data_IF_683022699748
#
_entry.id   IF_683022699748
#
_cell.length_a   1.000
_cell.length_b   1.000
_cell.length_c   1.000
_cell.angle_alpha   90.00
_cell.angle_beta   90.00
_cell.angle_gamma   90.00
#
_symmetry.space_group_name_H-M   'P 1'
#
loop_
_entity.id
_entity.type
_entity.pdbx_description
1 polymer ?
#
# COMPACT_ATOMS: atom_id res chain seq x y z
N UNK A 1 -8.51 12.94 2.47
CA UNK A 1 -8.07 13.97 1.77
C UNK A 1 -6.63 12.94 1.77
N UNK A 2 -6.07 13.12 0.87
CA UNK A 2 -4.93 12.25 0.41
C UNK A 2 -3.81 12.41 1.27
N UNK A 3 -4.03 13.01 2.55
CA UNK A 3 -2.62 13.94 3.37
C UNK A 3 -2.81 12.97 4.16
N UNK A 4 -3.57 11.90 4.62
CA UNK A 4 -3.45 11.33 5.46
C UNK A 4 -2.25 9.81 5.89
N UNK A 5 -2.22 9.04 4.52
CA UNK A 5 -0.43 8.38 4.62
C UNK A 5 0.60 9.07 4.80
N UNK A 6 0.46 10.17 4.08
CA UNK A 6 1.97 10.91 4.18
C UNK A 6 2.29 11.57 5.32
N UNK A 7 1.42 12.19 6.30
CA UNK A 7 1.55 12.50 7.75
C UNK A 7 1.62 11.64 8.78
N UNK A 8 0.97 9.95 8.26
CA UNK A 8 1.23 9.37 9.09
C UNK A 8 3.18 8.45 8.84
N UNK A 9 3.26 8.10 7.86
CA UNK A 9 4.53 7.87 7.37
C UNK A 9 5.40 9.14 8.21
N UNK A 10 5.40 10.09 7.75
CA UNK A 10 5.90 11.44 8.51
C UNK A 10 6.10 11.49 10.15
N UNK A 11 5.03 10.99 10.52
CA UNK A 11 4.82 10.78 12.36
C UNK A 11 6.03 9.46 12.86
N UNK A 12 6.00 8.37 11.93
CA UNK A 12 6.84 7.39 12.04
C UNK A 12 7.98 7.27 12.05
N UNK A 13 8.30 8.32 11.38
CA UNK A 13 9.93 8.77 10.58
C UNK A 13 10.30 7.67 9.45
N UNK A 14 9.67 7.77 8.60
CA UNK A 14 9.54 6.89 7.30
C UNK A 14 10.17 8.07 6.25
N UNK A 15 11.29 7.55 5.78
CA UNK A 15 11.42 8.05 4.07
C UNK A 15 10.52 7.81 2.85
N UNK A 16 9.87 8.84 2.04
CA UNK A 16 9.26 8.46 0.84
C UNK A 16 9.29 9.09 -0.33
N UNK A 17 9.31 8.36 -1.26
CA UNK A 17 8.78 9.17 -2.25
C UNK A 17 7.63 9.10 -2.85
N UNK A 18 6.57 9.80 -3.40
CA UNK A 18 5.07 9.85 -3.70
C UNK A 18 5.38 9.97 -5.24
N UNK A 19 4.41 9.53 -6.41
CA UNK A 19 4.13 9.22 -7.49
C UNK A 19 3.70 10.74 -7.89
N UNK A 20 4.13 11.62 -8.41
CA UNK A 20 3.74 12.69 -9.09
C UNK A 20 2.77 13.14 -10.06
N UNK A 21 1.58 12.30 -9.82
CA UNK A 21 0.21 12.12 -10.40
C UNK A 21 -0.26 13.61 -10.87
N UNK A 22 0.25 14.82 -10.50
CA UNK A 22 -0.20 15.96 -11.02
C UNK A 22 0.73 16.00 -12.15
N UNK A 23 2.02 16.00 -12.24
CA UNK A 23 2.70 16.87 -13.60
C UNK A 23 3.08 15.16 -14.22
N UNK A 24 2.28 13.80 -14.22
CA UNK A 24 2.33 12.83 -14.69
C UNK A 24 1.65 13.09 -16.38
N UNK A 25 2.54 12.70 -16.94
CA UNK A 25 1.86 12.85 -18.63
C UNK A 25 0.39 11.80 -18.65
N UNK A 26 -0.40 12.52 -19.64
CA UNK A 26 -1.87 11.36 -19.71
C UNK A 26 -1.43 10.35 -21.20
N UNK A 27 -2.17 9.23 -20.81
CA UNK A 27 -2.74 8.58 -19.58
C UNK A 27 -1.33 8.17 -18.69
N UNK A 28 -1.74 8.32 -17.53
CA UNK A 28 -0.79 7.99 -16.41
C UNK A 28 -0.12 6.29 -16.40
N UNK A 29 -1.18 5.91 -16.28
CA UNK A 29 -0.87 4.38 -15.92
C UNK A 29 0.24 3.63 -16.59
N UNK A 30 0.83 3.89 -17.85
CA UNK A 30 2.19 2.80 -18.16
C UNK A 30 3.29 3.76 -17.48
N UNK A 31 2.87 4.81 -17.20
CA UNK A 31 4.44 5.53 -16.41
C UNK A 31 4.57 5.25 -14.86
N UNK A 32 3.29 5.33 -14.39
CA UNK A 32 3.06 4.81 -12.93
C UNK A 32 3.47 3.41 -13.03
N UNK A 33 3.01 2.59 -13.62
CA UNK A 33 3.59 1.14 -13.52
C UNK A 33 5.07 0.85 -13.52
N UNK A 34 6.16 1.99 -14.39
CA UNK A 34 7.30 1.86 -14.47
C UNK A 34 8.07 2.24 -13.46
N UNK A 35 7.34 3.15 -12.63
CA UNK A 35 7.55 3.98 -11.42
C UNK A 35 7.44 3.04 -10.50
N UNK A 36 6.19 2.17 -10.29
CA UNK A 36 6.06 1.27 -9.64
C UNK A 36 7.32 0.41 -9.25
N UNK A 37 7.46 -0.40 -10.70
CA UNK A 37 8.73 -1.61 -11.07
C UNK A 37 10.03 -0.76 -10.18
N UNK A 38 10.31 0.61 -10.71
CA UNK A 38 11.69 0.73 -10.21
C UNK A 38 11.49 0.94 -9.14
N UNK A 39 10.70 1.42 -8.17
CA UNK A 39 10.81 1.54 -6.52
C UNK A 39 10.29 0.14 -6.13
N UNK A 40 9.77 -0.64 -6.64
CA UNK A 40 10.00 -2.30 -6.18
C UNK A 40 11.84 -2.74 -6.12
N UNK A 41 11.79 -2.80 -7.84
CA UNK A 41 13.16 -2.88 -7.80
C UNK A 41 14.42 -2.57 -7.15
N UNK A 42 14.36 -1.36 -6.66
CA UNK A 42 15.25 -0.30 -5.61
C UNK A 42 14.92 -1.13 -4.02
N UNK A 43 13.29 -1.94 -3.81
CA UNK A 43 13.89 -2.76 -2.15
C UNK A 43 13.00 -1.50 -1.48
N UNK A 44 12.11 -0.56 -2.16
CA UNK A 44 11.22 -0.07 -1.33
C UNK A 44 9.92 -0.31 -2.06
N UNK A 45 9.10 -0.76 -0.60
CA UNK A 45 7.40 -0.91 -1.08
C UNK A 45 6.76 -0.03 -0.75
N UNK A 46 5.69 -0.52 -1.87
CA UNK A 46 4.71 0.43 -2.43
C UNK A 46 3.46 0.51 -1.96
N UNK A 47 2.92 1.07 -1.38
CA UNK A 47 1.25 1.99 -0.70
C UNK A 47 0.83 2.11 -2.36
N UNK A 48 -0.46 2.40 -2.68
CA UNK A 48 -0.97 2.16 -3.88
C UNK A 48 -2.39 2.51 -3.85
N UNK A 49 -3.17 3.41 -4.53
CA UNK A 49 -4.69 3.30 -4.48
C UNK A 49 -4.82 2.53 -5.64
N UNK A 50 -6.22 1.23 -5.31
CA UNK A 50 -6.65 1.00 -6.27
C UNK A 50 -8.24 1.42 -6.24
N UNK A 51 -9.24 0.60 -7.16
CA UNK A 51 -10.55 0.91 -7.14
C UNK A 51 -11.49 -0.66 -6.55
N UNK A 52 -12.37 -0.19 -5.55
CA UNK A 52 -13.04 -1.38 -5.51
C UNK A 52 -14.29 -1.35 -5.76
N UNK A 53 -14.82 -2.82 -5.82
CA UNK A 53 -16.59 -2.34 -6.97
C UNK A 53 -17.15 -1.78 -6.02
N UNK A 54 -17.48 -2.43 -4.51
CA UNK A 54 -18.42 -1.87 -3.70
C UNK A 54 -18.56 -0.55 -3.08
N UNK A 55 -17.56 0.31 -3.14
CA UNK A 55 -16.77 1.54 -3.11
C UNK A 55 -17.02 2.61 -3.82
N UNK A 56 -17.45 3.95 -3.41
CA UNK A 56 -17.71 4.64 -4.56
C UNK A 56 -17.19 6.41 -4.51
N UNK A 57 -15.75 6.22 -4.06
CA UNK A 57 -14.78 7.68 -3.97
C UNK A 57 -13.99 7.86 -5.17
N UNK A 58 -14.07 9.10 -6.28
CA UNK A 58 -14.53 9.65 -7.32
C UNK A 58 -12.76 8.92 -7.22
N UNK A 59 -11.77 9.16 -6.52
CA UNK A 59 -9.84 8.78 -6.65
C UNK A 59 -9.49 7.78 -6.99
N UNK A 60 -9.76 6.72 -5.71
CA UNK A 60 -9.44 5.50 -5.44
C UNK A 60 -10.06 5.22 -4.25
N UNK A 61 -10.44 4.18 -3.87
CA UNK A 61 -11.58 3.41 -2.53
C UNK A 61 -10.55 2.57 -1.65
N UNK A 62 -9.31 2.34 -1.41
CA UNK A 62 -8.33 1.01 -1.20
C UNK A 62 -7.19 1.21 -1.57
N UNK A 63 -6.03 1.24 -0.09
CA UNK A 63 -4.66 1.04 -0.54
C UNK A 63 -4.11 0.07 -0.39
N UNK A 64 -3.33 0.05 -0.98
CA UNK A 64 -2.80 -1.88 -0.64
C UNK A 64 -1.59 -1.73 -0.65
N UNK A 65 -0.23 -2.58 0.25
CA UNK A 65 1.13 -2.43 -0.15
C UNK A 65 1.74 -3.96 -1.32
N UNK A 66 2.19 -2.96 -2.29
CA UNK A 66 3.05 -4.11 -2.96
C UNK A 66 4.47 -4.26 -2.57
N UNK A 67 4.79 -5.46 -2.44
CA UNK A 67 5.91 -6.02 -2.13
C UNK A 67 7.00 -7.31 -2.69
N UNK A 68 6.70 -6.62 -4.26
CA UNK A 68 7.02 -7.71 -5.54
C UNK A 68 6.92 -7.40 -6.82
N UNK A 69 7.74 -8.07 -7.92
CA UNK A 69 7.28 -7.57 -9.01
C UNK A 69 8.02 -8.80 -9.87
N UNK A 70 7.20 -9.23 -10.75
CA UNK A 70 7.49 -10.75 -11.66
C UNK A 70 7.69 -9.90 -12.87
N UNK A 71 8.96 -9.26 -13.65
CA UNK A 71 9.21 -8.80 -15.05
C UNK A 71 9.94 -9.56 -15.99
N UNK A 72 10.28 -9.11 -17.47
CA UNK A 72 11.04 -9.83 -17.67
C UNK A 72 12.43 -8.40 -17.89
N UNK A 73 11.74 -6.94 -18.13
CA UNK A 73 12.92 -6.09 -18.45
C UNK A 73 12.41 -4.97 -17.22
N UNK A 74 13.46 -4.19 -16.96
CA UNK A 74 13.49 -3.56 -15.90
C UNK A 74 13.39 -2.18 -15.93
N UNK A 75 13.21 -1.35 -16.98
CA UNK A 75 13.01 -0.23 -17.31
C UNK A 75 12.58 0.66 -18.05
N UNK A 76 11.32 -0.63 -18.84
CA UNK A 76 10.19 -0.68 -19.73
C UNK A 76 9.26 -0.83 -19.06
N UNK A 77 7.69 -0.43 -19.14
CA UNK A 77 6.69 -0.75 -18.98
C UNK A 77 6.53 -2.51 -19.78
N UNK A 78 6.16 -3.20 -19.43
CA UNK A 78 5.91 -4.34 -19.88
C UNK A 78 4.18 -4.81 -19.42
N UNK A 79 3.39 -5.20 -20.43
CA UNK A 79 1.85 -5.63 -19.85
C UNK A 79 1.86 -6.94 -19.53
N UNK A 80 2.74 -7.53 -19.32
CA UNK A 80 3.21 -8.65 -18.51
C UNK A 80 3.39 -9.02 -17.45
N UNK A 81 4.09 -7.39 -17.19
CA UNK A 81 4.60 -7.40 -15.65
C UNK A 81 3.27 -8.33 -14.37
N UNK A 82 3.72 -8.79 -13.60
CA UNK A 82 3.02 -8.94 -12.20
C UNK A 82 3.31 -8.43 -11.05
N UNK A 83 2.91 -7.48 -10.44
CA UNK A 83 2.86 -7.15 -9.42
C UNK A 83 2.36 -8.16 -8.31
N UNK A 84 3.04 -7.77 -7.20
CA UNK A 84 3.07 -9.31 -6.06
C UNK A 84 2.57 -7.89 -4.52
N UNK A 85 1.08 -8.03 -4.24
CA UNK A 85 0.49 -7.14 -3.71
C UNK A 85 -0.28 -8.20 -2.29
N UNK A 86 -0.39 -7.35 -1.21
CA UNK A 86 -1.65 -7.73 -0.14
C UNK A 86 -3.04 -6.82 -0.27
N UNK A 87 -3.89 -7.69 -0.26
CA UNK A 87 -5.49 -6.64 -0.25
C UNK A 87 -5.63 -6.25 1.06
N UNK A 88 -4.95 -6.64 2.03
CA UNK A 88 -5.37 -6.25 3.54
C UNK A 88 -6.68 -6.94 3.85
N UNK A 89 -7.52 -7.74 2.86
CA UNK A 89 -8.67 -8.39 3.64
C UNK A 89 -8.42 -9.46 3.97
N UNK A 90 -7.55 -10.40 3.38
CA UNK A 90 -7.18 -11.48 3.29
C UNK A 90 -5.95 -11.89 3.82
N UNK A 91 -6.02 -13.15 4.45
CA UNK A 91 -4.16 -13.60 4.98
C UNK A 91 -3.57 -14.54 3.85
N UNK A 92 -3.49 -13.67 2.78
CA UNK A 92 -2.44 -14.27 1.52
C UNK A 92 -2.04 -12.79 0.65
N UNK A 93 -1.31 -13.70 -0.56
CA UNK A 93 -0.68 -12.72 -1.52
C UNK A 93 -1.45 -12.52 -2.50
N UNK A 94 -1.41 -11.56 -3.21
CA UNK A 94 -2.51 -11.96 -4.55
C UNK A 94 -1.43 -10.74 -5.67
N UNK A 95 -2.14 -11.56 -6.69
CA UNK A 95 -0.68 -11.27 -8.17
C UNK A 95 -1.91 -9.97 -9.22
N UNK A 96 -1.07 -8.85 -9.82
CA UNK A 96 -1.82 -8.50 -10.57
C UNK A 96 -1.13 -8.10 -12.03
N UNK A 97 -1.86 -8.62 -13.05
CA UNK A 97 -0.92 -8.45 -14.39
C UNK A 97 -1.13 -6.71 -14.61
N UNK A 98 -0.13 -5.90 -14.32
CA UNK A 98 0.32 -4.66 -14.81
C UNK A 98 -0.20 -4.17 -16.31
N UNK A 99 -1.43 -4.67 -16.89
CA UNK A 99 -2.23 -4.04 -17.77
C UNK A 99 -3.07 -3.44 -17.92
N UNK A 100 -3.73 -2.30 -18.71
CA UNK A 100 -4.55 -1.46 -18.62
C UNK A 100 -5.86 -2.46 -18.49
N UNK A 101 -5.76 -3.19 -19.36
CA UNK A 101 -7.42 -4.07 -19.64
C UNK A 101 -7.55 -5.21 -18.53
N UNK A 102 -6.42 -5.64 -17.32
CA UNK A 102 -6.34 -6.32 -16.61
C UNK A 102 -6.37 -5.68 -15.09
N UNK A 103 -5.63 -4.95 -14.63
CA UNK A 103 -5.60 -4.50 -13.79
C UNK A 103 -5.57 -2.30 -13.59
N UNK A 104 -5.68 -2.44 -14.78
CA UNK A 104 -6.08 -0.87 -15.15
C UNK A 104 -7.98 -0.80 -15.13
N UNK A 105 -8.59 0.11 -14.58
CA UNK A 105 -9.49 0.67 -14.92
C UNK A 105 -9.95 2.11 -14.45
N UNK A 106 -11.23 2.42 -15.05
CA UNK A 106 -12.09 4.05 -14.35
C UNK A 106 -12.95 3.80 -13.78
N UNK A 107 -13.32 4.52 -13.10
CA UNK A 107 -14.40 4.64 -11.65
C UNK A 107 -15.60 4.06 -12.21
N UNK A 108 -16.14 4.40 -13.75
CA UNK A 108 -17.66 4.60 -14.36
C UNK A 108 -17.55 3.19 -14.59
N UNK A 109 -15.89 2.05 -15.07
CA UNK A 109 -16.22 1.18 -15.09
C UNK A 109 -16.14 -0.54 -13.97
N UNK A 110 -15.84 0.58 -12.96
CA UNK A 110 -15.44 -0.66 -11.80
C UNK A 110 -17.54 -0.34 -10.72
N UNK A 111 -17.44 0.61 -11.09
CA UNK A 111 -19.27 0.70 -10.52
C UNK A 111 -19.99 -0.09 -11.86
N UNK A 112 -20.17 -1.03 -12.56
CA UNK A 112 -20.44 -1.03 -13.75
C UNK A 112 -20.54 -2.36 -13.67
N UNK A 113 -19.17 -3.26 -13.09
CA UNK A 113 -19.26 -4.86 -13.04
C UNK A 113 -19.21 -5.51 -11.83
N UNK A 114 -20.45 -6.09 -12.26
CA UNK A 114 -20.65 -7.30 -11.47
C UNK A 114 -19.71 -8.66 -10.76
N UNK A 115 -18.55 -8.62 -11.22
CA UNK A 115 -17.56 -9.69 -10.93
C UNK A 115 -16.95 -9.51 -9.83
N UNK A 116 -16.38 -10.54 -8.80
CA UNK A 116 -16.02 -10.20 -7.22
C UNK A 116 -14.56 -10.55 -7.93
N UNK A 117 -13.94 -9.95 -7.20
CA UNK A 117 -12.40 -9.58 -6.85
C UNK A 117 -11.40 -9.09 -8.21
N UNK A 118 -11.08 -7.79 -8.53
CA UNK A 118 -9.43 -8.15 -8.78
C UNK A 118 -9.34 -6.13 -8.40
N UNK A 119 -8.29 -6.14 -7.77
CA UNK A 119 -7.97 -4.39 -7.34
C UNK A 119 -7.49 -3.74 -8.75
N UNK A 120 -8.11 -2.62 -9.16
CA UNK A 120 -8.22 -2.08 -10.53
C UNK A 120 -7.20 -0.57 -9.73
N UNK A 121 -6.36 -0.47 -10.65
CA UNK A 121 -5.44 0.79 -10.43
C UNK A 121 -6.60 1.67 -11.72
N UNK A 122 -6.33 3.13 -11.33
CA UNK A 122 -7.47 3.87 -12.03
C UNK A 122 -6.66 4.03 -13.02
N UNK A 123 -7.23 4.35 -14.10
CA UNK A 123 -6.18 4.66 -16.07
C UNK A 123 -5.93 6.23 -16.04
N UNK A 124 -6.59 7.18 -15.33
CA UNK A 124 -6.82 8.69 -15.48
C UNK A 124 -5.57 9.41 -14.02
N UNK A 125 -6.20 9.02 -13.16
CA UNK A 125 -4.96 9.44 -12.28
C UNK A 125 -4.70 8.42 -11.16
N UNK A 126 -3.35 8.16 -11.38
CA UNK A 126 -2.81 7.31 -10.10
C UNK A 126 -2.71 7.74 -8.75
N UNK A 127 -2.39 6.91 -7.53
CA UNK A 127 -1.74 7.06 -6.60
C UNK A 127 -0.94 6.40 -6.32
N UNK A 128 0.38 6.69 -5.75
CA UNK A 128 1.13 5.85 -5.13
C UNK A 128 2.25 6.24 -3.82
N UNK A 129 3.06 5.91 -3.21
CA UNK A 129 4.02 6.23 -2.33
C UNK A 129 4.80 5.03 -1.96
N UNK A 130 5.85 5.03 -2.68
CA UNK A 130 7.32 3.90 -2.47
C UNK A 130 8.01 4.79 -0.73
N UNK A 131 7.91 3.59 0.02
CA UNK A 131 8.35 3.99 1.02
C UNK A 131 10.28 3.09 1.23
N UNK A 132 10.64 4.30 1.11
CA UNK A 132 12.36 4.80 1.09
C UNK A 132 13.18 3.91 1.91
N UNK A 133 12.65 4.20 2.85
CA UNK A 133 13.48 4.18 4.38
C UNK A 133 13.08 4.61 5.62
N UNK A 134 14.22 4.21 6.51
CA UNK A 134 13.62 5.25 7.88
C UNK A 134 14.21 5.72 8.36
N UNK A 135 13.95 7.46 9.09
CA UNK A 135 15.12 8.33 9.38
C UNK A 135 15.80 7.95 10.32
N UNK A 136 16.70 7.06 10.67
CA UNK A 136 17.43 7.13 11.39
C UNK A 136 18.96 7.71 11.68
N UNK A 137 18.58 8.89 12.04
CA UNK A 137 20.06 9.60 12.22
C UNK A 137 21.26 9.44 13.07
N UNK A 138 20.42 8.58 13.76
CA UNK A 138 21.66 8.10 14.78
C UNK A 138 22.11 6.51 14.31
N UNK A 139 21.88 5.88 13.57
CA UNK A 139 21.88 4.46 12.94
C UNK A 139 21.59 3.91 13.91
N UNK A 140 21.04 3.63 14.87
CA UNK A 140 20.18 2.59 16.22
C UNK A 140 19.07 1.73 15.79
N UNK A 141 18.26 2.17 14.47
CA UNK A 141 17.13 1.34 14.38
C UNK A 141 17.39 0.10 14.64
N UNK A 142 16.03 -0.41 15.31
CA UNK A 142 16.36 -2.44 15.76
C UNK A 142 15.22 -2.64 15.16
N UNK A 143 15.60 -4.27 14.55
CA UNK A 143 14.28 -4.93 14.23
C UNK A 143 13.39 -5.16 15.14
N UNK A 144 12.12 -4.61 15.24
CA UNK A 144 10.66 -4.86 15.80
C UNK A 144 9.45 -5.38 15.24
N UNK A 145 9.09 -6.00 15.92
CA UNK A 145 7.99 -6.83 15.52
C UNK A 145 6.62 -6.41 16.76
N UNK A 146 5.67 -5.78 15.61
CA UNK A 146 4.69 -5.94 16.31
C UNK A 146 3.17 -6.68 15.94
N UNK A 147 2.95 -7.70 17.35
CA UNK A 147 1.92 -8.63 17.59
C UNK A 147 0.51 -7.33 18.01
N UNK A 148 -0.50 -7.76 17.53
CA UNK A 148 -2.18 -6.82 17.54
C UNK A 148 -2.88 -8.01 17.82
N UNK A 149 -3.48 -7.60 19.41
CA UNK A 149 -4.48 -9.14 19.40
C UNK A 149 -5.84 -8.69 18.39
N UNK A 150 -6.17 -8.21 18.01
CA UNK A 150 -7.14 -8.12 16.34
C UNK A 150 -6.22 -7.73 15.34
N UNK A 151 -7.13 -7.54 14.09
CA UNK A 151 -6.86 -7.64 12.72
C UNK A 151 -8.12 -7.01 11.76
N UNK A 152 -8.90 -7.09 12.77
CA UNK A 152 -10.38 -5.91 12.25
C UNK A 152 -10.86 -4.61 12.84
N UNK A 153 -10.12 -3.52 12.11
CA UNK A 153 -11.03 -2.49 12.35
C UNK A 153 -12.51 -2.31 12.28
N UNK A 154 -12.74 -1.36 12.77
CA UNK A 154 -14.02 -0.89 13.21
C UNK A 154 -14.72 0.16 12.27
N UNK A 155 -15.32 -0.23 11.76
CA UNK A 155 -15.97 0.62 10.56
C UNK A 155 -16.92 1.77 11.13
N UNK A 156 -16.52 3.25 11.10
CA UNK A 156 -16.99 4.06 11.50
C UNK A 156 -18.36 4.59 10.44
N UNK A 157 -18.21 4.24 9.60
CA UNK A 157 -19.07 4.32 8.61
C UNK A 157 -20.28 3.55 8.65
N UNK A 158 -20.58 2.71 9.38
CA UNK A 158 -21.12 1.99 9.74
C UNK A 158 -21.45 1.83 11.15
N UNK A 159 -20.88 3.27 12.04
CA UNK A 159 -21.20 3.37 13.20
C UNK A 159 -21.03 2.20 14.38
N UNK A 160 -19.66 1.23 13.78
CA UNK A 160 -19.27 0.31 14.13
C UNK A 160 -18.99 1.12 15.65
N UNK A 161 -18.99 0.52 16.92
CA UNK A 161 -17.85 0.67 18.26
C UNK A 161 -16.41 0.67 18.26
N UNK A 162 -15.46 1.41 18.44
CA UNK A 162 -13.81 0.90 18.75
C UNK A 162 -13.86 0.15 19.42
N UNK A 163 -12.83 -0.96 18.77
CA UNK A 163 -12.38 -2.23 19.70
C UNK A 163 -11.21 -2.22 19.68
N UNK A 164 -10.82 -2.17 21.12
CA UNK A 164 -9.50 -2.13 21.72
C UNK A 164 -8.48 -3.06 21.01
N UNK A 165 -7.52 -2.84 20.71
CA UNK A 165 -6.50 -3.11 20.39
C UNK A 165 -5.64 -3.02 21.34
N UNK A 166 -4.72 -4.51 21.87
CA UNK A 166 -4.13 -4.52 22.27
C UNK A 166 -2.30 -5.26 21.21
N UNK A 167 -1.63 -3.75 21.45
CA UNK A 167 0.06 -4.51 21.02
C UNK A 167 0.87 -4.73 21.45
N UNK A 168 1.50 -5.33 21.28
CA UNK A 168 2.79 -6.24 21.17
C UNK A 168 4.36 -5.30 20.98
N UNK A 169 5.08 -4.68 21.06
CA UNK A 169 6.30 -4.73 20.75
C UNK A 169 7.67 -5.41 21.22
N UNK A 170 7.79 -6.57 20.58
CA UNK A 170 9.49 -7.23 20.72
C UNK A 170 10.47 -5.99 19.44
N UNK A 171 11.23 -6.18 20.30
CA UNK A 171 13.07 -5.66 19.72
C UNK A 171 13.42 -6.62 20.02
N UNK A 172 14.22 -7.32 18.78
CA UNK A 172 15.37 -7.83 19.40
C UNK A 172 16.34 -7.65 18.55
N UNK A 173 17.78 -7.83 19.81
CA UNK A 173 18.77 -7.19 19.98
C UNK A 173 19.84 -8.47 19.83
N UNK A 174 21.06 -8.45 18.56
CA UNK A 174 21.45 -9.53 18.01
C UNK A 174 22.32 -10.44 19.74
N UNK A 175 22.17 -9.92 20.41
CA UNK A 175 22.92 -10.60 21.57
C UNK A 175 22.02 -10.82 23.04
N UNK A 176 20.65 -10.29 23.11
CA UNK A 176 19.87 -10.22 23.84
C UNK A 176 18.13 -10.56 23.59
N UNK A 177 17.18 -11.46 23.73
CA UNK A 177 16.30 -10.84 23.58
C UNK A 177 15.28 -9.93 25.48
N UNK A 178 14.58 -9.07 24.94
CA UNK A 178 13.96 -7.82 26.13
C UNK A 178 12.73 -7.78 25.60
N UNK A 179 11.86 -8.02 25.76
CA UNK A 179 10.16 -8.22 25.47
C UNK A 179 9.50 -6.57 26.42
N UNK A 180 9.30 -5.60 25.51
CA UNK A 180 8.59 -4.59 26.11
C UNK A 180 7.00 -4.58 25.66
N UNK A 181 6.29 -4.37 26.56
CA UNK A 181 4.78 -4.13 26.03
C UNK A 181 4.33 -3.07 26.16
N UNK A 182 3.89 -2.10 25.07
CA UNK A 182 2.99 -0.98 25.53
C UNK A 182 1.82 -1.04 24.76
N UNK A 183 0.50 -1.05 25.09
CA UNK A 183 -1.11 -0.81 25.41
C UNK A 183 -0.88 0.34 24.58
N UNK A 184 -1.72 0.24 23.14
CA UNK A 184 -1.86 1.34 21.65
C UNK A 184 -3.53 1.23 22.05
N UNK A 185 -4.22 2.55 22.60
CA UNK A 185 -5.09 2.63 22.64
C UNK A 185 -5.43 3.63 21.00
N UNK A 186 -5.81 3.63 20.36
CA UNK A 186 -6.46 3.69 18.82
C UNK A 186 -8.15 4.00 19.06
N UNK A 187 -8.03 5.46 19.26
CA UNK A 187 -9.50 6.03 19.19
C UNK A 187 -10.28 6.09 18.52
#
# INVERSE_FOLDING_TARGET
DLRDPIHTLSYLHFTYEEWDWMNAPQPQFRDYCRWMKRSILRRNPIMFGIFLRYMDYEDYDHIVPAIGIRYKTENEFDPEDVIIYYDLYKKKVFEGILNENKMGSTREFTRAKKYAGNAWIPLDIDYGIAITGILDENQVTLPVRLSVSAWNEPNPAFHEDPIEMDGTVSVQFDYWQHLYSASLFIP
#
